data_IF_437285430497
#
_entry.id   IF_437285430497
#
_cell.length_a   1.000
_cell.length_b   1.000
_cell.length_c   1.000
_cell.angle_alpha   90.00
_cell.angle_beta   90.00
_cell.angle_gamma   90.00
#
_symmetry.space_group_name_H-M   'P 1'
#
loop_
_entity.id
_entity.type
_entity.pdbx_description
1 polymer ?
#
# COMPACT_ATOMS: atom_id res chain seq x y z
N UNK A 1 -2.48 20.61 -17.17
CA UNK A 1 -1.43 22.40 -17.38
C UNK A 1 -0.41 21.90 -18.94
N UNK A 2 -0.68 22.71 -19.46
CA UNK A 2 -0.19 23.23 -20.72
C UNK A 2 -0.62 22.13 -21.93
N UNK A 3 -1.11 20.91 -21.72
CA UNK A 3 -1.67 20.08 -22.85
C UNK A 3 -2.89 20.32 -23.81
N UNK A 4 -3.68 21.24 -22.78
CA UNK A 4 -5.17 21.62 -23.57
C UNK A 4 -4.86 23.11 -24.37
N UNK A 5 -3.40 24.41 -23.84
CA UNK A 5 -3.29 25.17 -24.72
C UNK A 5 -3.13 24.79 -26.02
N UNK A 6 -3.69 25.66 -26.95
CA UNK A 6 -3.31 26.01 -28.07
C UNK A 6 -2.10 26.15 -28.48
N UNK A 7 -1.35 25.33 -29.47
CA UNK A 7 -0.09 24.96 -29.98
C UNK A 7 0.61 26.36 -30.64
N UNK A 8 -0.69 27.36 -31.50
CA UNK A 8 -0.02 28.80 -32.04
C UNK A 8 0.15 29.64 -30.66
N UNK A 9 -0.57 29.22 -29.72
CA UNK A 9 -0.35 30.31 -28.41
C UNK A 9 1.55 30.06 -27.70
N UNK A 10 1.03 28.64 -27.45
CA UNK A 10 2.99 27.95 -27.07
C UNK A 10 3.72 28.24 -27.75
N UNK A 11 3.87 28.74 -29.28
CA UNK A 11 4.95 28.92 -29.90
C UNK A 11 5.01 30.43 -29.89
N UNK A 12 3.87 31.64 -30.11
CA UNK A 12 4.04 32.94 -30.30
C UNK A 12 4.57 33.51 -28.48
N UNK A 13 4.54 32.83 -27.58
CA UNK A 13 4.92 33.45 -26.31
C UNK A 13 5.95 33.16 -26.20
N UNK A 14 7.14 32.27 -26.93
CA UNK A 14 8.38 31.62 -27.27
C UNK A 14 8.60 31.24 -25.68
N UNK A 15 7.53 30.54 -25.06
CA UNK A 15 7.76 29.63 -23.59
C UNK A 15 8.69 28.50 -23.00
N UNK A 16 8.97 28.02 -24.53
CA UNK A 16 9.94 26.60 -25.11
C UNK A 16 11.36 27.75 -24.67
N UNK A 17 11.46 28.55 -24.85
CA UNK A 17 12.98 28.92 -25.14
C UNK A 17 13.15 29.39 -23.20
N UNK A 18 12.11 29.21 -22.10
CA UNK A 18 12.04 29.62 -21.37
C UNK A 18 12.09 28.73 -20.21
N UNK A 19 11.60 27.39 -20.10
CA UNK A 19 11.30 26.35 -19.54
C UNK A 19 11.81 24.93 -20.37
N UNK A 20 11.46 23.66 -19.40
CA UNK A 20 11.08 22.63 -19.58
C UNK A 20 10.50 21.70 -19.10
N UNK A 21 9.17 21.33 -19.84
CA UNK A 21 8.24 21.13 -19.43
C UNK A 21 8.55 19.05 -18.99
N UNK A 22 8.34 18.97 -17.64
CA UNK A 22 8.12 17.74 -16.94
C UNK A 22 6.97 17.05 -17.65
N UNK A 23 6.95 15.75 -18.25
CA UNK A 23 5.52 15.00 -18.88
C UNK A 23 5.61 13.77 -17.67
N UNK A 24 4.30 13.63 -17.10
CA UNK A 24 4.26 13.11 -16.11
C UNK A 24 3.48 12.02 -16.24
N UNK A 25 3.60 10.76 -15.92
CA UNK A 25 1.85 9.92 -16.14
C UNK A 25 2.28 8.12 -14.86
N UNK A 26 1.68 7.71 -14.05
CA UNK A 26 1.74 7.27 -13.49
C UNK A 26 0.93 5.36 -13.73
N UNK A 27 0.29 5.32 -14.68
CA UNK A 27 -0.82 4.12 -14.94
C UNK A 27 0.85 3.27 -15.41
N UNK A 28 0.72 1.74 -15.69
CA UNK A 28 1.44 0.79 -16.32
C UNK A 28 0.76 0.40 -17.46
N UNK A 29 1.62 -0.73 -17.88
CA UNK A 29 1.92 -0.48 -19.30
C UNK A 29 0.15 -0.47 -20.33
N UNK A 30 -0.36 -1.32 -19.81
CA UNK A 30 -1.92 -1.75 -20.08
C UNK A 30 -2.86 -0.40 -20.12
N UNK A 31 -2.61 0.75 -19.22
CA UNK A 31 -3.16 1.93 -18.91
C UNK A 31 -2.66 2.98 -19.28
N UNK A 32 -1.21 2.98 -20.05
CA UNK A 32 -0.35 4.10 -20.40
C UNK A 32 -0.71 4.61 -21.39
N UNK A 33 -1.50 5.98 -21.38
CA UNK A 33 -2.30 6.25 -22.72
C UNK A 33 -1.65 8.05 -22.93
N UNK A 34 -0.70 8.18 -23.37
CA UNK A 34 -0.30 9.52 -24.19
C UNK A 34 -0.41 9.38 -25.81
N UNK A 35 -0.99 10.10 -26.01
CA UNK A 35 -1.99 10.22 -27.69
C UNK A 35 0.08 10.91 -28.25
N UNK A 36 0.00 10.34 -29.79
CA UNK A 36 0.95 11.31 -30.39
C UNK A 36 1.26 12.18 -30.68
N UNK A 37 -0.06 12.77 -30.31
CA UNK A 37 -0.19 14.31 -31.23
C UNK A 37 0.10 15.11 -29.94
N UNK A 38 0.00 14.47 -28.67
CA UNK A 38 0.97 15.09 -27.04
C UNK A 38 2.64 15.32 -27.71
N UNK A 39 3.39 14.23 -28.09
CA UNK A 39 4.16 14.49 -28.74
C UNK A 39 5.16 15.40 -29.58
N UNK A 40 3.96 15.23 -30.62
CA UNK A 40 4.29 15.87 -31.95
C UNK A 40 4.33 17.80 -31.35
N UNK A 41 3.14 17.82 -31.06
CA UNK A 41 2.94 19.39 -30.33
C UNK A 41 3.92 19.34 -29.24
N UNK A 42 4.70 19.12 -28.47
CA UNK A 42 5.70 19.14 -26.97
C UNK A 42 6.92 19.24 -28.33
N UNK A 43 7.34 18.57 -29.06
CA UNK A 43 8.35 18.34 -29.38
C UNK A 43 8.38 19.44 -30.80
N UNK A 44 7.53 19.88 -31.05
CA UNK A 44 7.73 21.27 -31.77
C UNK A 44 7.67 22.92 -30.87
N UNK A 45 7.58 22.33 -29.95
CA UNK A 45 7.82 23.90 -28.72
C UNK A 45 8.55 23.92 -28.28
N UNK A 46 8.91 22.52 -27.45
CA UNK A 46 10.24 22.42 -26.54
C UNK A 46 11.36 21.51 -27.19
N UNK A 47 12.25 21.61 -26.70
CA UNK A 47 13.51 21.38 -27.57
C UNK A 47 13.68 20.33 -26.86
N UNK A 48 13.63 20.34 -25.51
CA UNK A 48 14.20 19.49 -25.08
C UNK A 48 12.88 19.22 -23.49
N UNK A 49 13.41 18.03 -22.81
CA UNK A 49 11.95 17.59 -21.75
C UNK A 49 12.49 16.67 -20.62
N UNK A 50 11.75 16.76 -19.74
CA UNK A 50 12.00 16.03 -18.69
C UNK A 50 10.55 14.91 -19.05
N UNK A 51 10.69 13.59 -18.17
CA UNK A 51 9.84 13.01 -17.82
C UNK A 51 9.63 12.46 -16.50
N UNK A 52 8.46 11.79 -16.40
CA UNK A 52 8.47 11.29 -14.84
C UNK A 52 7.40 10.44 -14.16
N UNK A 53 7.78 9.34 -13.48
CA UNK A 53 7.22 8.19 -13.28
C UNK A 53 7.37 7.92 -11.71
N UNK A 54 6.73 6.80 -11.35
CA UNK A 54 6.27 7.12 -9.95
C UNK A 54 6.90 5.43 -9.53
N UNK A 55 7.32 5.74 -7.92
CA UNK A 55 8.00 4.32 -7.48
C UNK A 55 6.75 3.93 -6.19
N UNK A 56 5.99 5.05 -5.69
CA UNK A 56 4.92 4.64 -4.29
C UNK A 56 3.79 5.71 -4.63
N UNK A 57 2.95 5.64 -4.10
CA UNK A 57 1.82 6.56 -4.46
C UNK A 57 0.96 6.34 -5.81
N UNK A 58 0.21 7.06 -6.32
CA UNK A 58 -0.08 7.09 -7.29
C UNK A 58 -1.05 5.90 -8.10
N UNK A 59 -1.27 5.22 -7.00
CA UNK A 59 -2.23 4.09 -7.06
C UNK A 59 -3.35 4.01 -6.50
N UNK A 60 -3.54 4.39 -4.76
CA UNK A 60 -4.43 4.66 -3.90
C UNK A 60 -4.49 5.17 -3.34
N UNK A 61 -5.12 6.05 -2.20
CA UNK A 61 -5.03 7.04 -1.33
C UNK A 61 -5.01 6.07 0.07
N UNK A 62 -5.32 4.92 -0.17
CA UNK A 62 -5.05 4.64 1.34
C UNK A 62 -4.10 2.94 1.50
N UNK A 63 -3.44 3.18 0.40
CA UNK A 63 -2.74 2.20 0.44
C UNK A 63 -1.08 1.80 1.42
N UNK A 64 -1.09 0.92 1.61
CA UNK A 64 -0.36 0.16 2.81
C UNK A 64 0.64 -0.67 2.49
N UNK A 65 1.22 -0.95 1.63
CA UNK A 65 2.08 -1.91 0.84
C UNK A 65 2.40 -1.60 -0.22
N UNK A 66 3.40 -1.44 -0.96
CA UNK A 66 3.62 -1.26 -2.32
C UNK A 66 3.40 -2.06 -3.15
N UNK A 67 2.33 -1.44 -4.14
CA UNK A 67 2.12 -2.41 -5.15
C UNK A 67 3.37 -2.57 -6.27
N UNK A 68 4.31 -3.30 -6.32
CA UNK A 68 5.86 -3.45 -6.95
C UNK A 68 5.56 -3.66 -8.61
N UNK A 69 4.46 -5.01 -8.60
CA UNK A 69 4.81 -5.10 -10.27
C UNK A 69 3.97 -3.84 -11.32
N UNK A 70 3.32 -3.16 -10.31
CA UNK A 70 2.37 -1.70 -10.76
C UNK A 70 3.22 -0.91 -11.24
N UNK A 71 4.37 -0.63 -10.10
CA UNK A 71 5.59 0.87 -10.98
C UNK A 71 6.52 0.14 -11.45
N UNK A 72 6.44 -1.14 -11.06
CA UNK A 72 7.60 -1.92 -12.29
C UNK A 72 7.21 -1.78 -13.75
N UNK A 73 5.66 -2.32 -13.85
CA UNK A 73 4.95 -1.78 -15.01
C UNK A 73 4.78 0.08 -16.01
N UNK A 74 4.81 0.33 -15.11
CA UNK A 74 5.18 1.84 -15.21
C UNK A 74 6.13 2.21 -15.86
N UNK A 75 7.57 1.87 -15.14
CA UNK A 75 8.85 1.98 -16.13
C UNK A 75 9.03 1.10 -16.91
N UNK A 76 8.44 0.07 -17.48
CA UNK A 76 8.46 -0.36 -18.58
C UNK A 76 7.97 0.43 -19.95
N UNK A 77 6.67 1.08 -19.48
CA UNK A 77 5.74 2.10 -20.52
C UNK A 77 6.64 2.97 -20.33
N UNK A 78 7.82 3.46 -19.39
CA UNK A 78 8.18 5.33 -19.58
C UNK A 78 9.07 4.90 -20.39
N UNK A 79 10.04 3.13 -20.64
CA UNK A 79 10.99 3.40 -21.49
C UNK A 79 10.52 2.93 -23.06
N UNK A 80 9.31 2.32 -23.28
CA UNK A 80 8.75 1.91 -24.74
C UNK A 80 8.27 3.25 -25.07
N UNK A 81 8.12 4.13 -24.20
CA UNK A 81 7.70 5.90 -24.78
C UNK A 81 8.95 6.44 -25.29
N UNK A 82 10.11 6.26 -24.53
CA UNK A 82 11.24 6.83 -25.00
C UNK A 82 11.91 6.72 -25.67
N UNK A 83 11.70 4.74 -26.00
CA UNK A 83 11.88 4.52 -27.69
C UNK A 83 11.56 4.77 -28.62
N UNK A 84 10.06 4.93 -28.91
CA UNK A 84 9.43 5.39 -29.56
C UNK A 84 9.03 7.12 -30.30
N UNK A 85 9.24 7.63 -29.28
CA UNK A 85 8.97 9.41 -29.08
C UNK A 85 10.32 10.50 -28.51
N UNK A 86 11.47 9.29 -28.24
CA UNK A 86 12.45 10.36 -27.30
C UNK A 86 13.08 11.03 -28.62
N UNK A 87 13.24 10.54 -29.64
CA UNK A 87 14.35 10.74 -30.81
C UNK A 87 13.19 11.92 -31.46
N UNK A 88 12.49 12.51 -31.14
CA UNK A 88 11.40 13.99 -31.17
C UNK A 88 12.35 14.96 -30.93
N UNK A 89 12.40 14.83 -29.74
CA UNK A 89 13.03 16.13 -29.06
C UNK A 89 15.13 15.82 -29.10
N UNK A 90 15.24 17.32 -29.02
CA UNK A 90 16.92 17.43 -28.85
C UNK A 90 17.46 16.40 -27.61
N UNK A 91 16.74 16.34 -26.57
CA UNK A 91 16.99 15.86 -25.30
C UNK A 91 15.91 15.47 -24.75
N UNK A 92 15.69 13.96 -24.55
CA UNK A 92 15.50 13.87 -23.06
C UNK A 92 16.25 13.92 -21.86
N UNK A 93 16.33 15.31 -20.80
CA UNK A 93 17.00 15.21 -19.96
C UNK A 93 17.44 14.50 -18.94
N UNK A 94 16.10 14.02 -18.25
CA UNK A 94 16.25 12.72 -17.77
C UNK A 94 15.05 12.48 -17.14
N UNK A 95 14.91 11.38 -15.92
CA UNK A 95 13.23 10.97 -15.37
C UNK A 95 13.61 10.92 -13.87
N UNK A 96 12.85 11.46 -13.50
CA UNK A 96 12.39 11.28 -12.29
C UNK A 96 11.22 10.51 -11.61
N UNK A 97 11.80 9.81 -10.92
CA UNK A 97 10.35 8.64 -10.18
C UNK A 97 10.45 9.18 -8.69
N UNK A 98 9.09 9.81 -8.92
CA UNK A 98 8.65 10.29 -7.97
C UNK A 98 7.75 9.25 -6.24
N UNK A 99 7.63 9.59 -5.34
CA UNK A 99 7.41 9.11 -4.36
C UNK A 99 6.16 9.61 -3.57
N UNK A 100 4.70 10.06 -4.08
CA UNK A 100 3.47 10.88 -3.78
C UNK A 100 3.47 10.13 -2.02
N UNK A 101 3.38 10.85 -0.62
CA UNK A 101 2.95 10.71 0.36
C UNK A 101 1.18 10.78 0.66
N UNK A 102 0.68 11.65 -0.73
CA UNK A 102 -0.85 12.00 0.04
C UNK A 102 -1.29 12.27 -1.74
N UNK A 103 -2.18 11.87 -1.97
CA UNK A 103 -2.98 12.45 -2.99
C UNK A 103 -3.34 13.86 -2.89
N UNK A 104 -3.82 14.61 -1.87
CA UNK A 104 -3.60 16.26 -1.61
C UNK A 104 -3.40 16.29 0.00
N UNK A 105 -3.56 17.65 0.26
CA UNK A 105 -3.39 17.88 1.57
C UNK A 105 -4.41 17.38 2.48
N UNK A 106 -5.40 16.84 2.46
CA UNK A 106 -6.39 16.74 2.97
C UNK A 106 -6.78 14.59 3.56
N UNK A 107 -5.98 14.28 2.30
CA UNK A 107 -6.10 12.54 2.41
C UNK A 107 -4.76 12.23 3.43
N UNK A 108 -5.46 11.38 3.75
CA UNK A 108 -4.16 10.05 4.65
C UNK A 108 -3.07 10.22 4.39
N UNK A 109 -2.07 9.62 4.59
CA UNK A 109 -0.78 8.84 4.44
C UNK A 109 -1.10 7.70 3.47
N UNK A 110 -0.36 7.44 2.21
CA UNK A 110 -0.93 5.96 1.55
C UNK A 110 1.35 5.57 2.01
N UNK A 111 1.21 4.49 1.31
CA UNK A 111 2.65 3.71 1.41
C UNK A 111 3.68 4.46 2.21
N UNK A 112 4.34 4.11 3.10
CA UNK A 112 5.57 4.74 4.19
C UNK A 112 6.69 4.76 2.62
N UNK A 113 7.51 5.61 3.16
CA UNK A 113 9.33 5.23 2.30
C UNK A 113 9.84 4.03 2.46
N UNK A 114 9.76 3.53 3.32
CA UNK A 114 10.59 2.16 4.23
C UNK A 114 9.96 1.03 3.40
N UNK A 115 8.48 1.10 3.53
CA UNK A 115 7.96 -0.05 2.60
C UNK A 115 7.64 0.34 0.79
N UNK A 116 7.78 1.28 0.49
CA UNK A 116 8.26 1.29 -0.75
C UNK A 116 9.64 0.98 -1.09
N UNK A 117 10.87 1.09 -0.44
CA UNK A 117 11.90 0.60 -0.38
C UNK A 117 12.12 0.10 -1.64
N UNK A 118 11.81 -1.30 -1.29
CA UNK A 118 12.10 -2.29 -2.57
C UNK A 118 12.07 -2.37 -3.64
N UNK A 119 10.66 -1.60 -4.01
CA UNK A 119 9.86 -1.01 -5.21
C UNK A 119 11.02 0.47 -5.93
N UNK A 120 11.16 0.73 -4.51
CA UNK A 120 12.44 2.13 -5.24
C UNK A 120 13.64 1.50 -6.06
N UNK A 121 14.10 0.03 -5.65
CA UNK A 121 14.99 -0.21 -5.96
C UNK A 121 15.52 -0.95 -7.28
N UNK A 122 14.04 -1.97 -7.19
CA UNK A 122 13.45 -2.39 -8.48
C UNK A 122 13.33 -0.96 -9.80
N UNK A 123 12.72 -0.42 -9.80
CA UNK A 123 12.53 0.95 -10.78
C UNK A 123 13.27 1.40 -11.22
N UNK A 124 14.49 2.10 -10.10
CA UNK A 124 15.74 2.35 -10.61
C UNK A 124 16.86 1.53 -11.46
N UNK A 125 16.88 0.32 -10.60
CA UNK A 125 17.27 -0.65 -11.42
C UNK A 125 16.92 -1.28 -12.94
N UNK A 126 15.56 -1.18 -13.22
CA UNK A 126 15.13 -1.25 -14.18
C UNK A 126 15.29 -0.34 -15.29
N UNK A 127 15.31 0.88 -14.89
CA UNK A 127 15.46 2.34 -15.87
C UNK A 127 16.89 2.14 -16.01
N UNK A 128 18.34 1.92 -15.14
CA UNK A 128 19.39 1.58 -15.75
C UNK A 128 19.80 0.93 -16.18
N UNK A 129 19.24 -0.71 -16.72
CA UNK A 129 19.40 -1.52 -17.56
C UNK A 129 18.87 -1.49 -18.35
N UNK A 130 17.67 -0.68 -18.71
CA UNK A 130 16.56 -0.85 -20.02
C UNK A 130 15.22 -1.26 -19.75
N UNK A 131 15.60 -2.63 -19.17
CA UNK A 131 14.51 -3.22 -18.93
C UNK A 131 14.87 -4.29 -17.12
N UNK A 132 13.42 -4.66 -16.84
CA UNK A 132 13.96 -5.52 -15.37
C UNK A 132 13.85 -7.21 -16.20
N UNK A 133 14.81 -7.77 -15.59
CA UNK A 133 15.18 -8.87 -16.15
C UNK A 133 15.60 -10.10 -14.44
N UNK A 134 15.83 -10.81 -14.54
CA UNK A 134 16.66 -11.89 -13.09
C UNK A 134 17.69 -10.83 -12.42
N UNK A 135 18.68 -10.75 -13.44
CA UNK A 135 20.11 -10.32 -12.44
C UNK A 135 19.26 -8.64 -12.12
N UNK A 136 18.57 -7.97 -12.67
CA UNK A 136 18.25 -6.52 -11.44
C UNK A 136 17.07 -7.12 -10.53
N UNK A 137 16.45 -7.72 -10.67
CA UNK A 137 16.00 -8.47 -9.52
C UNK A 137 16.73 -9.69 -8.43
N UNK A 138 17.84 -9.76 -8.82
CA UNK A 138 19.01 -10.07 -7.87
C UNK A 138 19.30 -9.52 -7.28
N UNK A 139 19.97 -8.08 -7.78
CA UNK A 139 20.91 -7.02 -7.35
C UNK A 139 19.85 -6.39 -6.54
N UNK A 140 18.46 -6.12 -6.81
CA UNK A 140 17.58 -5.19 -5.74
C UNK A 140 17.54 -6.22 -4.73
N UNK A 141 17.38 -7.78 -5.08
CA UNK A 141 17.41 -8.25 -3.36
C UNK A 141 18.07 -7.82 -2.58
N UNK A 142 19.54 -8.34 -3.32
CA UNK A 142 21.02 -8.67 -2.67
C UNK A 142 21.01 -6.90 -1.90
N UNK A 143 21.03 -6.24 -2.80
CA UNK A 143 21.41 -4.95 -1.89
C UNK A 143 20.56 -4.54 -1.17
N UNK A 144 19.35 -4.90 -0.85
CA UNK A 144 18.31 -4.26 0.03
C UNK A 144 18.41 -5.56 1.38
N UNK A 145 19.10 -6.67 1.24
CA UNK A 145 19.39 -7.68 2.10
C UNK A 145 18.30 -8.35 2.51
N UNK A 146 17.36 -8.76 1.15
CA UNK A 146 16.58 -9.86 1.24
C UNK A 146 17.37 -11.24 1.46
N UNK A 147 17.22 -12.18 2.63
CA UNK A 147 17.36 -13.58 2.05
C UNK A 147 16.70 -14.16 1.27
N UNK A 148 15.80 -13.97 0.18
CA UNK A 148 15.69 -14.58 -0.93
C UNK A 148 14.98 -13.35 -1.73
N UNK A 149 14.44 -13.24 -2.87
CA UNK A 149 14.04 -12.89 -4.41
C UNK A 149 13.31 -11.54 -3.58
N UNK A 150 13.07 -10.36 -3.50
CA UNK A 150 12.10 -10.04 -3.11
C UNK A 150 10.68 -9.70 -4.02
N UNK A 151 9.61 -10.14 -3.21
CA UNK A 151 8.24 -9.59 -3.74
C UNK A 151 8.02 -8.74 -4.94
N UNK A 152 7.53 -9.23 -5.51
CA UNK A 152 6.93 -8.45 -7.16
C UNK A 152 5.76 -8.24 -6.83
N UNK A 153 4.56 -9.29 -6.59
CA UNK A 153 3.33 -9.26 -6.50
C UNK A 153 3.12 -9.57 -5.34
N UNK A 154 3.04 -8.24 -4.30
CA UNK A 154 2.85 -7.98 -2.99
C UNK A 154 0.93 -8.67 -3.48
N UNK A 155 0.38 -8.55 -3.66
CA UNK A 155 -1.55 -8.74 -3.56
C UNK A 155 -1.68 -9.74 -4.67
N UNK A 156 -2.58 -10.58 -4.17
CA UNK A 156 -3.47 -10.77 -2.74
C UNK A 156 -2.79 -11.07 -1.59
N UNK A 157 -3.62 -10.88 -0.78
CA UNK A 157 -3.05 -11.00 1.10
C UNK A 157 -4.43 -12.18 1.43
N UNK A 158 -3.80 -12.76 2.60
CA UNK A 158 -2.52 -13.20 2.96
C UNK A 158 -1.68 -13.99 2.46
N UNK A 159 -0.42 -13.89 2.53
CA UNK A 159 1.03 -14.78 1.96
C UNK A 159 2.36 -14.20 2.76
N UNK A 160 3.01 -15.48 2.90
CA UNK A 160 4.08 -16.09 3.63
C UNK A 160 5.19 -14.57 3.32
N UNK A 161 5.60 -14.34 5.23
CA UNK A 161 5.94 -13.18 4.92
C UNK A 161 7.58 -13.55 5.78
N UNK A 162 8.71 -13.19 5.03
CA UNK A 162 10.10 -14.01 5.11
C UNK A 162 10.16 -13.15 6.39
N UNK A 163 11.93 -12.74 6.66
CA UNK A 163 12.30 -12.44 7.69
C UNK A 163 12.37 -10.99 7.20
N UNK A 164 12.83 -9.85 8.28
CA UNK A 164 13.40 -8.48 7.97
C UNK A 164 14.24 -8.38 6.51
N UNK A 165 14.24 -7.47 5.79
CA UNK A 165 14.81 -7.27 4.96
C UNK A 165 15.96 -6.48 6.04
N UNK A 166 17.49 -6.19 5.54
CA UNK A 166 18.66 -5.40 6.75
C UNK A 166 18.95 -3.80 5.84
N UNK A 167 17.76 -3.51 5.25
CA UNK A 167 18.12 -1.79 5.08
C UNK A 167 17.31 -1.53 6.34
N UNK A 168 17.62 -0.20 5.82
CA UNK A 168 16.74 0.56 7.39
C UNK A 168 15.48 1.32 7.14
N UNK A 169 14.73 0.76 8.32
CA UNK A 169 13.12 0.19 8.16
C UNK A 169 12.76 -0.57 7.73
N UNK A 170 13.97 -2.25 7.59
CA UNK A 170 12.92 -3.46 7.00
C UNK A 170 12.30 -3.73 7.80
N UNK A 171 12.63 -3.66 9.42
CA UNK A 171 10.78 -4.16 10.39
C UNK A 171 9.81 -3.37 9.73
N UNK A 172 9.68 -2.34 9.29
CA UNK A 172 8.53 -1.47 9.52
C UNK A 172 7.84 -2.12 7.94
N UNK A 173 9.44 -2.84 6.62
CA UNK A 173 8.14 -3.13 5.88
C UNK A 173 7.98 -4.60 6.18
N UNK A 174 8.46 -5.73 6.96
CA UNK A 174 8.17 -6.59 7.11
C UNK A 174 6.82 -6.64 8.15
N UNK A 175 6.59 -5.56 9.07
CA UNK A 175 5.52 -5.14 9.77
C UNK A 175 4.52 -4.96 9.30
N UNK A 176 4.51 -4.08 8.06
CA UNK A 176 3.02 -3.25 7.28
C UNK A 176 2.47 -4.57 6.56
N UNK A 177 3.67 -5.81 5.81
CA UNK A 177 3.42 -7.20 5.08
C UNK A 177 2.45 -8.03 6.07
N UNK A 178 2.65 -8.34 7.64
CA UNK A 178 2.01 -9.17 8.33
C UNK A 178 0.54 -8.00 8.58
N UNK A 179 0.68 -6.95 8.63
CA UNK A 179 -0.51 -5.85 9.11
C UNK A 179 -1.55 -6.46 7.75
N UNK A 180 -0.75 -6.23 6.69
CA UNK A 180 -1.66 -6.70 5.52
C UNK A 180 -2.33 -8.30 5.65
N UNK A 181 -1.22 -9.11 5.80
CA UNK A 181 -2.23 -10.37 6.01
C UNK A 181 -3.17 -10.53 6.87
N UNK A 182 -3.17 -9.58 8.46
CA UNK A 182 -4.00 -9.49 9.29
C UNK A 182 -5.40 -8.75 8.67
N UNK A 183 -5.10 -7.43 8.54
CA UNK A 183 -6.41 -6.95 7.81
C UNK A 183 -7.40 -7.82 6.62
N UNK A 184 -6.59 -8.73 6.03
CA UNK A 184 -7.24 -9.31 5.36
C UNK A 184 -7.57 -10.38 5.89
N UNK A 185 -7.38 -10.97 6.70
CA UNK A 185 -8.07 -12.16 8.13
C UNK A 185 -8.95 -11.58 8.99
N UNK A 186 -8.72 -10.43 8.94
CA UNK A 186 -9.71 -9.22 10.09
C UNK A 186 -11.37 -9.65 9.08
N UNK A 187 -10.85 -9.06 7.79
CA UNK A 187 -12.28 -9.07 7.04
C UNK A 187 -12.96 -10.43 6.86
N UNK A 188 -12.15 -11.31 6.32
CA UNK A 188 -12.90 -12.78 6.24
C UNK A 188 -13.49 -13.15 7.38
N UNK A 189 -12.98 -12.72 8.53
CA UNK A 189 -13.51 -13.15 10.07
C UNK A 189 -15.19 -12.27 10.40
N UNK A 190 -14.90 -10.87 10.38
CA UNK A 190 -15.96 -10.10 10.01
C UNK A 190 -17.26 -10.50 8.95
N UNK A 191 -16.68 -11.24 8.05
CA UNK A 191 -17.67 -11.76 7.22
C UNK A 191 -18.27 -13.40 7.63
N UNK A 192 -17.90 -13.95 8.15
CA UNK A 192 -17.96 -15.08 8.74
C UNK A 192 -19.64 -14.71 9.43
N UNK A 193 -20.72 -16.07 9.13
CA UNK A 193 -22.03 -15.90 8.97
C UNK A 193 -22.37 -15.68 10.87
N UNK A 194 -21.59 -16.74 11.84
CA UNK A 194 -22.13 -16.41 12.93
C UNK A 194 -21.54 -14.79 13.65
N UNK A 195 -20.85 -14.08 13.01
CA UNK A 195 -20.77 -13.00 13.13
C UNK A 195 -21.86 -12.02 13.20
N UNK A 196 -22.01 -12.13 11.35
CA UNK A 196 -23.40 -11.50 10.80
C UNK A 196 -24.39 -11.48 11.40
N UNK A 197 -24.57 -13.02 11.27
CA UNK A 197 -26.40 -13.72 11.32
C UNK A 197 -26.96 -13.68 12.65
N UNK A 198 -25.66 -14.04 13.79
CA UNK A 198 -26.11 -14.92 15.27
C UNK A 198 -25.33 -13.67 16.04
N UNK A 199 -24.39 -12.49 15.84
CA UNK A 199 -23.92 -12.09 16.68
C UNK A 199 -23.73 -10.81 16.46
N UNK A 200 -25.25 -9.82 15.71
CA UNK A 200 -25.09 -8.37 15.65
C UNK A 200 -24.97 -7.55 16.47
N UNK A 201 -25.31 -6.70 16.23
CA UNK A 201 -25.74 -5.75 17.66
C UNK A 201 -27.02 -5.88 18.34
N UNK A 202 -28.27 -5.91 17.28
CA UNK A 202 -29.38 -6.43 17.89
C UNK A 202 -29.62 -7.68 19.14
N UNK A 203 -28.74 -8.82 18.54
CA UNK A 203 -29.13 -9.59 19.07
C UNK A 203 -28.34 -9.94 20.96
N UNK A 204 -27.33 -9.02 20.60
CA UNK A 204 -25.84 -8.86 21.79
C UNK A 204 -26.80 -7.74 22.59
N UNK A 205 -27.78 -6.49 22.14
CA UNK A 205 -28.17 -5.62 23.13
C UNK A 205 -29.69 -6.60 23.58
N UNK A 206 -29.93 -7.42 23.06
CA UNK A 206 -31.26 -8.25 23.60
C UNK A 206 -30.37 -9.27 24.69
N UNK A 207 -29.63 -9.83 24.77
CA UNK A 207 -29.01 -11.02 25.00
C UNK A 207 -29.70 -12.20 24.79
N UNK A 208 -29.75 -12.04 23.47
CA UNK A 208 -30.28 -13.35 22.49
C UNK A 208 -29.11 -13.67 21.67
N UNK A 209 -27.97 -14.35 22.08
CA UNK A 209 -26.79 -14.52 21.65
C UNK A 209 -27.03 -16.29 21.86
N UNK A 210 -26.85 -17.12 21.24
CA UNK A 210 -26.54 -18.62 21.09
C UNK A 210 -25.14 -18.78 21.05
N UNK A 211 -24.38 -19.18 22.37
CA UNK A 211 -23.16 -19.22 22.31
C UNK A 211 -21.97 -20.27 21.40
N UNK A 212 -22.83 -21.13 20.86
CA UNK A 212 -22.32 -22.37 20.24
C UNK A 212 -22.02 -21.47 18.65
N UNK A 213 -22.51 -19.95 18.45
CA UNK A 213 -22.21 -19.60 17.32
C UNK A 213 -20.85 -18.82 17.37
N UNK A 214 -20.89 -18.20 18.79
CA UNK A 214 -19.34 -17.65 19.77
C UNK A 214 -18.18 -18.72 19.39
N UNK A 215 -18.70 -19.98 19.98
CA UNK A 215 -16.99 -20.48 19.54
C UNK A 215 -16.69 -20.98 18.21
N UNK A 216 -17.64 -20.58 16.80
CA UNK A 216 -16.96 -20.64 15.91
C UNK A 216 -15.57 -19.53 15.23
N UNK A 217 -15.85 -18.46 15.78
CA UNK A 217 -15.31 -16.94 15.38
C UNK A 217 -14.21 -16.47 16.48
N UNK A 218 -14.60 -17.10 18.13
CA UNK A 218 -13.85 -16.10 18.95
C UNK A 218 -12.47 -16.65 19.62
N UNK A 219 -12.28 -18.24 18.71
CA UNK A 219 -10.41 -18.33 18.73
C UNK A 219 -9.51 -17.34 17.62
N UNK A 220 -10.21 -17.63 16.60
CA UNK A 220 -9.77 -16.69 15.77
C UNK A 220 -9.81 -15.26 16.05
N UNK A 221 -10.47 -14.17 16.46
CA UNK A 221 -10.91 -13.26 16.85
C UNK A 221 -9.47 -12.88 17.89
N UNK A 222 -9.31 -13.99 19.21
CA UNK A 222 -8.26 -14.22 20.11
C UNK A 222 -7.26 -13.27 19.22
N UNK A 223 -6.74 -15.06 18.39
CA UNK A 223 -5.77 -15.08 18.17
C UNK A 223 -5.00 -13.42 16.87
N UNK A 224 -6.10 -13.19 15.92
CA UNK A 224 -5.98 -12.16 15.23
C UNK A 224 -6.25 -10.59 16.19
N UNK A 225 -6.70 -10.40 16.95
CA UNK A 225 -6.29 -9.02 17.90
C UNK A 225 -5.28 -9.48 18.45
N UNK A 226 -4.14 -10.59 19.58
CA UNK A 226 -3.37 -10.69 19.82
C UNK A 226 -2.08 -10.38 18.56
N UNK A 227 -2.31 -10.79 17.09
CA UNK A 227 -1.32 -10.56 16.52
C UNK A 227 -1.04 -9.13 15.79
N UNK A 228 -2.77 -8.53 15.60
CA UNK A 228 -2.19 -6.63 15.72
C UNK A 228 -1.98 -6.49 16.96
N UNK A 229 -1.96 -6.57 18.20
CA UNK A 229 -1.84 -5.61 19.13
C UNK A 229 0.27 -6.00 19.09
N UNK A 230 0.44 -7.11 18.85
CA UNK A 230 2.04 -6.87 18.65
C UNK A 230 2.14 -6.26 17.70
N UNK A 231 1.59 -6.15 16.17
CA UNK A 231 2.17 -5.94 15.39
C UNK A 231 2.16 -4.11 15.79
N UNK A 232 0.95 -3.52 16.55
CA UNK A 232 1.46 -2.51 17.20
C UNK A 232 2.40 -1.82 17.52
N UNK A 233 2.63 -2.82 18.64
CA UNK A 233 3.88 -2.49 19.49
C UNK A 233 4.90 -2.37 19.32
N UNK A 234 5.17 -3.21 17.84
CA UNK A 234 6.57 -3.24 17.20
C UNK A 234 6.52 -2.00 16.14
N UNK A 235 5.34 -1.78 15.32
CA UNK A 235 5.38 -0.38 14.46
C UNK A 235 5.75 0.61 14.83
N UNK A 236 4.89 1.49 16.27
CA UNK A 236 5.15 2.24 16.70
C UNK A 236 6.52 2.46 17.16
N UNK A 237 6.89 1.32 17.75
CA UNK A 237 8.48 1.37 18.00
C UNK A 237 9.55 1.82 17.08
N UNK A 238 9.14 1.00 16.12
CA UNK A 238 9.98 0.98 14.85
C UNK A 238 9.46 2.73 14.02
N UNK A 239 8.48 3.12 13.98
CA UNK A 239 8.28 4.33 13.26
C UNK A 239 8.80 5.48 14.05
N UNK A 240 8.56 5.55 15.00
CA UNK A 240 9.34 6.51 16.45
C UNK A 240 10.75 6.98 16.22
N UNK A 241 11.47 5.43 15.65
CA UNK A 241 13.08 5.86 15.29
C UNK A 241 13.49 6.71 13.75
N UNK A 242 12.68 6.59 13.12
CA UNK A 242 12.51 7.39 11.80
C UNK A 242 11.75 8.41 11.78
N UNK A 243 10.12 8.70 12.39
CA UNK A 243 9.10 9.35 11.54
C UNK A 243 8.91 10.28 13.03
N UNK A 244 8.55 11.62 12.57
CA UNK A 244 7.95 12.45 13.75
C UNK A 244 6.54 11.87 14.36
N UNK A 245 6.60 12.32 15.44
CA UNK A 245 5.63 11.58 16.53
C UNK A 245 4.04 12.19 15.53
N UNK A 246 3.78 13.18 15.20
CA UNK A 246 2.53 13.31 14.42
C UNK A 246 2.32 12.37 13.17
N UNK A 247 3.28 12.12 12.52
CA UNK A 247 3.26 10.72 11.44
C UNK A 247 3.20 9.90 11.48
N UNK A 248 3.64 9.08 13.23
CA UNK A 248 3.30 8.05 14.33
C UNK A 248 1.91 7.61 14.07
N UNK A 249 1.51 8.84 14.80
CA UNK A 249 0.05 8.86 14.85
C UNK A 249 -0.95 8.87 14.24
N UNK A 250 -0.47 9.72 13.21
CA UNK A 250 -1.46 9.17 11.80
C UNK A 250 -1.77 8.27 11.37
N UNK A 251 -0.62 7.63 11.62
CA UNK A 251 -0.08 6.02 10.71
C UNK A 251 -1.02 5.00 12.00
N UNK A 252 -0.74 4.76 12.84
CA UNK A 252 -1.43 4.16 13.79
C UNK A 252 -3.03 4.34 13.73
N UNK A 253 -3.28 5.61 13.88
CA UNK A 253 -4.73 6.17 13.72
C UNK A 253 -5.81 5.57 12.81
N UNK A 254 -4.68 5.55 11.27
CA UNK A 254 -5.79 4.89 9.82
C UNK A 254 -5.38 3.55 9.86
N UNK A 255 -4.39 2.63 10.01
CA UNK A 255 -3.95 1.64 9.56
C UNK A 255 -4.41 0.43 10.71
N UNK A 256 -3.99 0.75 11.54
CA UNK A 256 -4.39 -0.05 12.62
C UNK A 256 -5.58 -0.24 14.37
N UNK A 257 -5.91 1.10 14.68
CA UNK A 257 -6.64 1.45 15.56
C UNK A 257 -7.95 0.99 15.09
N UNK A 258 -8.37 1.45 13.95
CA UNK A 258 -9.65 0.87 13.77
C UNK A 258 -9.85 -0.84 13.95
N UNK A 259 -9.18 -1.34 13.33
CA UNK A 259 -9.06 -2.44 13.64
C UNK A 259 -9.27 -3.19 15.28
N UNK A 260 -7.90 -2.81 15.89
CA UNK A 260 -8.14 -3.14 17.25
C UNK A 260 -9.32 -2.82 18.45
N UNK A 261 -9.93 -1.51 18.06
CA UNK A 261 -11.02 -1.08 18.66
C UNK A 261 -12.11 -2.42 18.28
N UNK A 262 -12.83 -2.29 16.83
CA UNK A 262 -13.27 -3.39 16.52
C UNK A 262 -13.22 -4.36 16.94
N UNK A 263 -11.85 -5.26 17.03
CA UNK A 263 -12.25 -6.84 17.63
C UNK A 263 -11.84 -6.55 19.06
N UNK A 264 -10.89 -5.63 19.78
CA UNK A 264 -11.22 -5.91 21.26
C UNK A 264 -12.59 -5.53 21.71
N UNK A 265 -13.70 -4.52 20.68
CA UNK A 265 -15.14 -4.92 21.11
C UNK A 265 -15.98 -6.15 20.80
N UNK A 266 -15.31 -6.83 19.82
CA UNK A 266 -15.92 -8.35 19.50
C UNK A 266 -16.04 -8.97 20.33
N UNK A 267 -14.54 -9.18 20.92
CA UNK A 267 -13.82 -10.25 21.64
C UNK A 267 -14.68 -9.64 23.23
N UNK A 268 -14.97 -8.86 23.28
CA UNK A 268 -15.51 -8.47 24.92
C UNK A 268 -16.85 -8.75 24.63
N UNK A 269 -17.47 -7.79 24.00
CA UNK A 269 -18.96 -8.61 23.72
C UNK A 269 -19.06 -10.18 23.63
N UNK A 270 -18.53 -11.03 22.83
CA UNK A 270 -18.87 -12.42 23.01
C UNK A 270 -18.13 -13.39 24.51
N UNK A 271 -17.22 -12.54 25.37
CA UNK A 271 -16.86 -13.13 26.51
C UNK A 271 -18.25 -12.50 27.35
N UNK A 272 -18.78 -11.53 27.18
CA UNK A 272 -19.92 -11.08 27.88
C UNK A 272 -20.89 -11.88 27.74
N UNK A 273 -20.93 -11.87 26.92
CA UNK A 273 -22.73 -12.97 26.45
C UNK A 273 -22.59 -14.39 26.54
N UNK A 274 -21.00 -15.05 26.58
CA UNK A 274 -20.83 -16.45 27.38
C UNK A 274 -20.94 -16.33 28.60
N UNK A 275 -20.70 -15.69 29.37
CA UNK A 275 -20.53 -14.95 30.83
C UNK A 275 -22.06 -15.17 31.20
N UNK A 276 -23.06 -14.59 30.36
CA UNK A 276 -24.20 -14.05 30.69
C UNK A 276 -25.16 -15.03 30.64
N UNK A 277 -24.71 -16.06 29.79
CA UNK A 277 -25.12 -17.72 29.22
C UNK A 277 -24.57 -18.30 30.11
N UNK A 278 -23.67 -18.44 31.12
CA UNK A 278 -23.32 -19.50 31.63
C UNK A 278 -24.19 -19.34 32.60
N UNK A 279 -24.51 -20.92 33.23
CA UNK A 279 -26.02 -21.52 34.35
C UNK A 279 -25.01 -21.03 35.55
N UNK A 280 -26.08 -20.50 36.21
CA UNK A 280 -25.25 -19.74 37.62
C UNK A 280 -25.02 -21.32 38.55
N UNK A 281 -24.46 -20.94 39.64
CA UNK A 281 -23.64 -22.07 40.32
C UNK A 281 -24.60 -22.49 40.89
N UNK A 282 -25.28 -21.91 41.44
CA UNK A 282 -26.90 -22.78 42.39
C UNK A 282 -26.98 -23.87 41.50
N UNK A 283 -27.12 -23.97 39.95
CA UNK A 283 -28.43 -25.17 39.60
C UNK A 283 -26.99 -26.21 39.27
N UNK A 284 -25.80 -26.25 39.80
CA UNK A 284 -24.78 -27.58 39.23
C UNK A 284 -24.55 -28.21 40.56
N UNK A 285 -25.44 -27.80 41.86
CA UNK A 285 -25.27 -28.70 43.07
C UNK A 285 -26.25 -29.81 43.28
N UNK A 286 -27.32 -29.45 42.45
CA UNK A 286 -28.32 -29.94 42.72
C UNK A 286 -28.71 -31.35 41.61
N UNK A 287 -27.65 -31.54 40.73
CA UNK A 287 -27.70 -32.80 39.53
C UNK A 287 -26.18 -33.60 39.98
N UNK A 288 -26.32 -34.00 41.22
CA UNK A 288 -25.16 -35.12 42.32
C UNK A 288 -26.52 -36.13 42.73
#
# INVERSE_FOLDING_TARGET
>A
MMRDIDINILKSSEIGKLILPMVWHYLPTDEFKLKNTLWEKYASVFPNIWIASAFKGATEMTQLITPTRYHLSNQQAWLKMLNLFGKMFNKVLGIAITGWQRFDHYTVLCELFPVALPTLAVCLLTIINGDFNENVHKTASNLLGFEKLLEIDTFPRPQPVGPPPLFPGGNIHNSCLQLGNCITEYHILMHHPSIEGAFSSYQIMHNRVNTLHIDQFLPRARILLMNIEAINVQLEGELNKIFYPTTVEEFLAVNINPFLEKLRKLVKDADLQIIFHSAPEEMQLNSN
#
